data_IF_719605967940
#
_entry.id   IF_719605967940
#
_cell.length_a   1.000
_cell.length_b   1.000
_cell.length_c   1.000
_cell.angle_alpha   90.00
_cell.angle_beta   90.00
_cell.angle_gamma   90.00
#
_symmetry.space_group_name_H-M   'P 1'
#
loop_
_entity.id
_entity.type
_entity.pdbx_description
1 polymer ?
#
# COMPACT_ATOMS: atom_id res chain seq x y z
N UNK A 1 -4.43 18.27 -8.16
CA UNK A 1 -4.85 17.71 -6.81
C UNK A 1 -5.01 16.18 -7.52
N UNK A 2 -4.17 15.02 -7.96
CA UNK A 2 -4.29 13.71 -8.57
C UNK A 2 -3.96 12.49 -7.94
N UNK A 3 -3.38 12.23 -7.36
CA UNK A 3 -2.25 11.13 -6.86
C UNK A 3 -3.56 10.10 -5.72
N UNK A 4 -3.97 11.02 -5.05
CA UNK A 4 -4.91 10.17 -3.95
C UNK A 4 -6.30 9.95 -4.37
N UNK A 5 -6.88 10.22 -5.57
CA UNK A 5 -7.92 10.00 -6.43
C UNK A 5 -8.02 9.01 -6.85
N UNK A 6 -7.20 8.69 -7.36
CA UNK A 6 -6.49 7.19 -8.47
C UNK A 6 -6.33 6.13 -7.67
N UNK A 7 -6.35 6.76 -5.85
CA UNK A 7 -6.14 5.42 -4.73
C UNK A 7 -7.07 5.20 -4.09
N UNK A 8 -8.04 6.02 -3.86
CA UNK A 8 -9.16 6.11 -3.23
C UNK A 8 -10.81 6.56 -3.85
N UNK A 9 -11.51 5.39 -4.13
CA UNK A 9 -12.60 5.76 -3.66
C UNK A 9 -13.52 6.59 -2.88
N UNK A 10 -14.02 7.70 -2.73
CA UNK A 10 -14.62 8.28 -1.62
C UNK A 10 -16.10 7.97 -1.83
N UNK A 11 -15.97 7.51 0.29
CA UNK A 11 -17.26 6.58 0.17
C UNK A 11 -17.50 5.27 0.80
N UNK A 12 -16.14 5.14 0.27
CA UNK A 12 -16.11 2.83 -0.33
C UNK A 12 -14.56 2.67 0.49
N UNK A 13 -13.75 3.23 -0.02
CA UNK A 13 -12.59 2.93 0.48
C UNK A 13 -11.99 3.75 0.84
N UNK A 14 -12.34 5.00 1.45
CA UNK A 14 -11.78 6.12 2.22
C UNK A 14 -12.55 7.89 2.34
N UNK A 15 -12.12 8.43 2.33
CA UNK A 15 -13.28 9.81 2.48
C UNK A 15 -11.97 10.66 1.71
N UNK A 16 -12.08 11.61 0.62
CA UNK A 16 -11.47 12.77 0.13
C UNK A 16 -12.39 13.61 0.17
N UNK A 17 -11.17 14.80 0.35
CA UNK A 17 -11.90 16.42 1.12
C UNK A 17 -10.58 17.10 0.38
N UNK A 18 -11.28 18.15 -0.07
CA UNK A 18 -10.16 19.93 -0.40
C UNK A 18 -9.66 19.90 0.30
N UNK A 19 -8.41 19.80 -0.16
CA UNK A 19 -7.05 20.78 0.79
C UNK A 19 -7.36 22.24 0.92
N UNK A 20 -7.01 22.30 2.32
CA UNK A 20 -7.69 23.15 3.18
C UNK A 20 -8.84 23.37 3.45
N UNK A 21 -9.73 22.43 3.37
CA UNK A 21 -10.89 22.37 3.88
C UNK A 21 -10.93 21.66 5.46
N UNK A 22 -11.35 22.18 6.11
CA UNK A 22 -11.26 21.81 7.42
C UNK A 22 -12.39 21.34 8.11
N UNK A 23 -13.26 21.99 7.93
CA UNK A 23 -14.69 21.89 8.11
C UNK A 23 -15.15 20.37 7.47
N UNK A 24 -14.94 20.06 5.96
CA UNK A 24 -14.63 19.35 5.40
C UNK A 24 -14.15 17.64 6.12
N UNK A 25 -13.21 18.04 6.68
CA UNK A 25 -12.21 17.20 6.93
C UNK A 25 -12.70 17.05 8.32
N UNK A 26 -12.93 17.71 9.38
CA UNK A 26 -13.66 17.33 10.84
C UNK A 26 -14.89 16.52 10.79
N UNK A 27 -15.83 17.03 10.03
CA UNK A 27 -17.14 16.69 9.64
C UNK A 27 -16.95 15.07 9.58
N UNK A 28 -15.76 14.79 8.82
CA UNK A 28 -15.64 13.56 8.15
C UNK A 28 -14.70 12.13 9.63
N UNK A 29 -14.17 12.86 10.31
CA UNK A 29 -13.68 11.91 11.43
C UNK A 29 -15.40 12.34 12.43
N UNK A 30 -16.16 13.25 12.59
CA UNK A 30 -16.88 12.85 13.79
C UNK A 30 -18.21 12.11 12.88
N UNK A 31 -18.36 12.33 11.88
CA UNK A 31 -19.00 10.83 10.93
C UNK A 31 -18.99 9.53 11.58
N UNK A 32 -17.18 9.41 11.32
CA UNK A 32 -16.63 8.09 11.60
C UNK A 32 -16.91 7.92 12.32
N UNK A 33 -16.90 8.93 13.89
CA UNK A 33 -17.15 8.73 15.26
C UNK A 33 -17.85 8.00 15.46
N UNK A 34 -19.17 8.58 15.27
CA UNK A 34 -20.34 8.94 15.47
C UNK A 34 -21.37 7.28 14.80
N UNK A 35 -20.71 7.25 13.80
CA UNK A 35 -21.01 5.60 12.90
C UNK A 35 -20.22 4.11 12.86
N UNK A 36 -19.63 3.56 14.00
CA UNK A 36 -19.02 2.56 13.97
C UNK A 36 -18.94 1.26 13.06
N UNK A 37 -20.19 1.29 12.50
CA UNK A 37 -20.41 0.11 11.18
C UNK A 37 -19.91 1.00 10.01
N UNK A 38 -19.72 1.87 9.95
CA UNK A 38 -19.38 2.88 8.47
C UNK A 38 -18.34 2.52 9.00
N UNK A 39 -17.68 3.16 10.37
CA UNK A 39 -15.94 3.13 10.15
C UNK A 39 -15.50 1.51 10.00
N UNK A 40 -16.31 0.77 10.29
CA UNK A 40 -15.70 -0.34 10.00
C UNK A 40 -15.63 -1.23 8.44
N UNK A 41 -17.00 -0.52 8.13
CA UNK A 41 -17.17 -1.07 6.62
C UNK A 41 -15.88 -0.59 5.67
N UNK A 42 -15.45 0.47 5.86
CA UNK A 42 -14.71 1.72 5.01
C UNK A 42 -13.39 1.05 5.38
N UNK A 43 -12.82 0.79 6.67
CA UNK A 43 -11.64 0.17 6.90
C UNK A 43 -11.36 -1.00 6.49
N UNK A 44 -12.34 -2.14 5.76
CA UNK A 44 -12.22 -3.20 5.81
C UNK A 44 -12.27 -3.12 4.17
N UNK A 45 -13.23 -2.52 3.49
CA UNK A 45 -13.16 -2.53 2.20
C UNK A 45 -11.43 -1.69 1.58
N UNK A 46 -10.84 -0.83 2.55
CA UNK A 46 -9.56 -0.40 2.23
C UNK A 46 -8.68 -1.41 2.43
N UNK A 47 -8.43 -2.35 3.66
CA UNK A 47 -7.59 -3.24 3.93
C UNK A 47 -7.86 -4.31 2.63
N UNK A 48 -8.98 -4.75 2.74
CA UNK A 48 -9.08 -5.59 0.89
C UNK A 48 -8.42 -5.14 0.14
N UNK A 49 -8.31 -3.69 -0.48
CA UNK A 49 -8.00 -3.09 -1.44
C UNK A 49 -6.27 -3.17 -1.04
N UNK A 50 -6.14 -2.76 -0.25
CA UNK A 50 -4.73 -2.61 -0.05
C UNK A 50 -3.65 -4.07 0.10
N UNK A 51 -4.46 -4.62 0.47
CA UNK A 51 -4.11 -6.47 0.57
C UNK A 51 -3.94 -7.41 -1.10
N UNK A 52 -4.82 -6.72 -2.14
CA UNK A 52 -5.31 -7.20 -3.05
C UNK A 52 -3.94 -6.20 -4.14
N UNK A 53 -3.83 -5.21 -3.54
CA UNK A 53 -2.86 -4.41 -5.32
C UNK A 53 -2.05 -3.68 -4.90
N UNK A 54 -1.67 -3.75 -3.53
CA UNK A 54 -0.30 -2.60 -2.72
C UNK A 54 0.58 -3.96 -2.27
N UNK A 55 0.97 -5.12 -2.39
CA UNK A 55 1.86 -5.61 -1.70
C UNK A 55 3.32 -5.72 -2.09
N UNK A 56 4.28 -5.67 -1.51
CA UNK A 56 5.47 -5.47 -1.79
C UNK A 56 5.56 -6.59 -2.47
N UNK A 57 5.21 -7.68 -2.69
CA UNK A 57 5.30 -9.10 -3.33
C UNK A 57 4.73 -8.54 -5.17
N UNK A 58 4.01 -8.34 -4.70
CA UNK A 58 3.51 -7.84 -5.98
C UNK A 58 3.87 -7.03 -6.69
N UNK A 59 4.86 -6.25 -6.73
CA UNK A 59 5.26 -4.77 -6.75
C UNK A 59 6.81 -5.21 -7.64
N UNK A 60 7.39 -6.38 -6.63
CA UNK A 60 8.64 -7.02 -6.73
C UNK A 60 8.46 -7.87 -8.28
N UNK A 61 7.23 -8.31 -8.23
CA UNK A 61 7.23 -9.42 -9.26
C UNK A 61 6.74 -8.63 -10.95
N UNK A 62 6.04 -7.65 -10.00
CA UNK A 62 5.71 -6.83 -11.72
C UNK A 62 7.08 -6.00 -12.06
N UNK A 63 8.22 -6.10 -11.04
CA UNK A 63 8.96 -5.22 -11.56
C UNK A 63 10.36 -5.99 -12.02
N UNK A 64 10.38 -7.18 -11.62
CA UNK A 64 11.02 -8.44 -12.14
C UNK A 64 10.74 -8.63 -13.68
N UNK A 65 9.71 -8.42 -13.92
CA UNK A 65 8.29 -8.77 -15.02
C UNK A 65 9.55 -7.84 -16.24
N UNK A 66 9.55 -6.26 -15.64
CA UNK A 66 9.61 -4.77 -16.64
C UNK A 66 11.44 -4.96 -16.90
N UNK A 67 11.70 -5.83 -15.88
CA UNK A 67 13.68 -6.10 -15.53
C UNK A 67 14.04 -7.49 -16.37
N UNK A 68 12.97 -8.19 -16.87
CA UNK A 68 13.62 -9.36 -17.60
C UNK A 68 13.72 -10.65 -16.57
N UNK A 69 13.40 -9.91 -15.29
CA UNK A 69 14.41 -10.96 -14.08
C UNK A 69 13.85 -12.33 -13.67
N UNK A 70 12.48 -12.56 -14.35
CA UNK A 70 11.59 -13.47 -14.44
C UNK A 70 12.30 -15.19 -14.74
N UNK A 71 13.55 -14.93 -15.67
CA UNK A 71 13.96 -15.90 -15.71
C UNK A 71 15.43 -15.95 -15.54
N UNK A 72 16.03 -15.96 -14.31
CA UNK A 72 17.60 -16.59 -14.35
C UNK A 72 17.68 -17.50 -13.37
N UNK A 73 17.42 -18.75 -13.47
CA UNK A 73 18.34 -19.38 -12.22
C UNK A 73 19.29 -19.18 -11.69
N UNK A 74 18.94 -18.54 -10.23
CA UNK A 74 20.41 -17.81 -9.89
C UNK A 74 20.16 -18.19 -8.00
N UNK A 75 19.17 -19.10 -8.40
CA UNK A 75 18.81 -19.34 -6.46
C UNK A 75 20.10 -20.87 -5.85
N UNK A 76 21.14 -20.74 -6.83
CA UNK A 76 22.53 -21.32 -6.28
C UNK A 76 23.18 -20.12 -5.55
N UNK A 77 22.30 -20.05 -4.36
CA UNK A 77 22.85 -19.28 -3.03
C UNK A 77 24.69 -19.57 -3.06
N UNK A 78 25.50 -18.73 -3.53
CA UNK A 78 26.57 -18.95 -3.17
C UNK A 78 27.42 -19.05 -1.51
N UNK A 79 27.76 -20.14 -1.54
CA UNK A 79 27.87 -20.42 0.38
C UNK A 79 29.51 -19.27 0.64
N UNK A 80 29.71 -19.00 -0.58
CA UNK A 80 31.12 -18.24 0.01
C UNK A 80 31.74 -16.53 0.47
N UNK A 81 30.45 -16.33 0.69
CA UNK A 81 30.39 -14.83 0.79
C UNK A 81 30.14 -14.30 2.26
N UNK A 82 30.56 -15.39 2.62
CA UNK A 82 30.64 -15.14 4.70
C UNK A 82 32.07 -14.88 4.86
N UNK A 83 32.86 -14.96 4.03
CA UNK A 83 34.22 -14.77 4.19
C UNK A 83 34.70 -13.37 4.09
N UNK A 84 34.31 -12.31 4.51
CA UNK A 84 34.84 -10.48 4.28
C UNK A 84 34.25 -10.06 5.78
N UNK A 85 34.83 -10.32 6.56
CA UNK A 85 34.64 -9.28 7.75
C UNK A 85 35.47 -9.83 8.96
N UNK A 86 36.48 -10.48 8.75
CA UNK A 86 37.46 -10.41 10.23
C UNK A 86 38.93 -10.52 9.33
N UNK A 87 39.48 -9.17 9.85
CA UNK A 87 40.81 -8.81 9.76
C UNK A 87 41.35 -6.97 9.77
N UNK A 88 40.88 -6.20 10.32
CA UNK A 88 41.95 -5.14 11.18
C UNK A 88 41.83 -5.09 12.42
#
# INVERSE_FOLDING_TARGET
MTVLSERIEHGKDGFLVEPGDVQAHSGTLVQLDRDPALRQQIGEAAWRKVRARYTCERERTEFRGILGLDGSQEDQRNPQSVHAVRGR
#
